data_IF_788739905984
#
_entry.id   IF_788739905984
#
_cell.length_a   1.000
_cell.length_b   1.000
_cell.length_c   1.000
_cell.angle_alpha   90.00
_cell.angle_beta   90.00
_cell.angle_gamma   90.00
#
_symmetry.space_group_name_H-M   'P 1'
#
loop_
_entity.id
_entity.type
_entity.pdbx_description
1 polymer ?
#
# COMPACT_ATOMS: atom_id res chain seq x y z
N UNK A 1 6.98 -4.60 14.60
CA UNK A 1 6.08 -4.77 13.40
C UNK A 1 4.64 -4.42 13.42
N UNK A 2 4.12 -3.86 12.80
CA UNK A 2 2.72 -3.92 12.94
C UNK A 2 1.98 -5.17 12.29
N UNK A 3 0.93 -5.73 12.71
CA UNK A 3 0.39 -6.96 12.35
C UNK A 3 -0.98 -6.25 11.51
N UNK A 4 -0.48 -6.87 9.91
CA UNK A 4 -1.52 -6.52 8.80
C UNK A 4 -3.20 -6.08 9.07
N UNK A 5 -3.38 -6.97 9.80
CA UNK A 5 -4.92 -6.73 10.63
C UNK A 5 -5.17 -5.70 11.25
N UNK A 6 -4.52 -5.13 11.55
CA UNK A 6 -4.42 -3.66 12.72
C UNK A 6 -4.73 -2.39 11.44
N UNK A 7 -4.13 -3.01 10.14
CA UNK A 7 -3.97 -2.03 9.19
C UNK A 7 -4.51 -1.33 7.81
N UNK A 8 -5.25 -3.28 7.79
CA UNK A 8 -6.10 -3.19 6.54
C UNK A 8 -7.67 -4.03 6.61
N UNK A 9 -8.36 -3.94 6.45
CA UNK A 9 -9.63 -4.68 6.60
C UNK A 9 -9.47 -6.21 6.21
N UNK A 10 -10.39 -6.61 6.62
CA UNK A 10 -10.24 -8.08 6.63
C UNK A 10 -10.60 -8.45 4.90
N UNK A 11 -11.44 -8.06 4.28
CA UNK A 11 -12.17 -8.05 2.62
C UNK A 11 -11.14 -7.46 1.98
N UNK A 12 -10.22 -6.57 2.23
CA UNK A 12 -9.22 -5.81 1.44
C UNK A 12 -7.58 -6.49 1.74
N UNK A 13 -7.84 -7.35 2.73
CA UNK A 13 -6.72 -8.22 2.69
C UNK A 13 -7.09 -9.68 1.94
N UNK A 14 -8.23 -10.14 1.75
CA UNK A 14 -8.49 -10.93 0.75
C UNK A 14 -8.26 -11.21 -0.68
N UNK A 15 -9.50 -9.18 -1.17
CA UNK A 15 -8.76 -9.24 -2.30
C UNK A 15 -7.57 -8.64 -2.90
N UNK A 16 -6.36 -8.43 -1.74
CA UNK A 16 -5.00 -8.16 -2.40
C UNK A 16 -4.35 -9.60 -2.65
N UNK A 17 -4.65 -10.48 -1.87
CA UNK A 17 -4.14 -12.26 -2.04
C UNK A 17 -4.65 -12.33 -3.50
N UNK A 18 -6.01 -12.42 -3.40
CA UNK A 18 -6.58 -12.64 -5.21
C UNK A 18 -5.73 -12.03 -5.60
N UNK A 19 -5.63 -10.49 -5.87
CA UNK A 19 -5.51 -10.22 -6.86
C UNK A 19 -3.93 -10.18 -7.06
N UNK A 20 -3.08 -10.74 -6.08
CA UNK A 20 -1.80 -10.78 -6.23
C UNK A 20 -1.73 -11.94 -7.02
N UNK A 21 -1.74 -13.18 -6.37
CA UNK A 21 -2.02 -14.42 -7.20
C UNK A 21 -2.75 -14.51 -9.03
N UNK A 22 -3.86 -13.63 -8.67
CA UNK A 22 -3.63 -13.19 -10.49
C UNK A 22 -2.77 -12.60 -10.92
N UNK A 23 -2.23 -11.79 -10.42
CA UNK A 23 -0.74 -11.38 -11.24
C UNK A 23 0.47 -12.20 -11.23
N UNK A 24 0.25 -13.89 -11.00
CA UNK A 24 0.98 -14.84 -10.82
C UNK A 24 2.29 -14.21 -9.25
N UNK A 25 1.89 -13.50 -8.62
CA UNK A 25 3.16 -13.34 -7.74
C UNK A 25 3.86 -11.76 -8.32
N UNK A 26 3.29 -11.15 -9.02
CA UNK A 26 4.32 -10.15 -9.76
C UNK A 26 3.87 -9.25 -8.68
N UNK A 27 4.62 -7.60 -8.88
CA UNK A 27 4.29 -6.59 -7.89
C UNK A 27 2.91 -6.13 -8.17
N UNK A 28 2.08 -5.49 -7.43
CA UNK A 28 1.52 -4.85 -7.89
C UNK A 28 1.04 -3.92 -6.91
N UNK A 29 0.60 -2.16 -7.59
CA UNK A 29 0.57 -1.13 -7.04
C UNK A 29 -1.18 -0.97 -6.86
N UNK A 30 -1.40 -0.55 -5.18
CA UNK A 30 -2.81 -0.18 -5.21
C UNK A 30 -3.01 0.80 -4.62
N UNK A 31 -4.19 1.54 -4.72
CA UNK A 31 -4.38 2.63 -3.54
C UNK A 31 -5.80 1.86 -2.56
N UNK A 32 -5.75 2.54 -1.42
CA UNK A 32 -6.68 1.94 -0.15
C UNK A 32 -6.98 3.68 0.61
N UNK A 33 -8.55 3.54 0.59
CA UNK A 33 -8.75 4.42 1.61
C UNK A 33 -8.51 4.30 2.64
N UNK A 34 -8.38 5.25 3.80
CA UNK A 34 -8.48 4.84 5.40
C UNK A 34 -10.06 5.65 6.12
N UNK A 35 -10.46 4.54 6.80
CA UNK A 35 -11.64 4.91 7.80
C UNK A 35 -11.58 6.02 8.97
N UNK A 36 -12.34 6.20 9.61
CA UNK A 36 -12.04 7.04 10.36
C UNK A 36 -11.05 6.72 11.92
N UNK A 37 -10.71 5.27 11.89
CA UNK A 37 -9.66 4.64 12.44
C UNK A 37 -8.83 4.29 12.08
N UNK A 38 -8.30 4.99 10.88
CA UNK A 38 -7.25 4.77 10.19
C UNK A 38 -6.83 3.06 9.36
N UNK A 39 -8.09 2.73 9.35
CA UNK A 39 -7.80 1.06 8.77
C UNK A 39 -7.67 1.12 7.30
N UNK A 40 -7.44 0.83 6.42
CA UNK A 40 -7.13 0.65 4.88
C UNK A 40 -8.42 -0.23 4.69
N UNK A 41 -9.17 0.02 4.00
CA UNK A 41 -10.55 -0.35 2.96
C UNK A 41 -10.52 0.36 1.60
N UNK A 42 -11.58 -0.12 1.09
CA UNK A 42 -11.75 -0.31 -0.20
C UNK A 42 -10.09 0.05 -1.13
N UNK A 43 -9.46 -1.20 -1.19
CA UNK A 43 -8.38 -1.17 -1.98
C UNK A 43 -8.74 -1.74 -3.41
N UNK A 44 -8.18 -0.75 -4.68
CA UNK A 44 -8.02 -1.18 -5.61
C UNK A 44 -6.56 -1.15 -6.23
N UNK A 45 -6.43 -2.46 -7.12
CA UNK A 45 -5.26 -2.91 -7.74
C UNK A 45 -5.04 -1.29 -8.98
N UNK A 46 -4.25 -0.61 -9.14
CA UNK A 46 -3.76 0.56 -9.81
C UNK A 46 -3.05 -0.10 -11.39
N UNK A 47 -1.89 -1.12 -11.02
CA UNK A 47 -0.97 -1.75 -11.91
C UNK A 47 -0.77 -2.71 -11.36
N UNK A 48 -0.58 -3.60 -12.57
CA UNK A 48 0.62 -4.96 -12.44
C UNK A 48 2.42 -4.92 -12.47
N UNK A 49 3.22 -5.01 -12.33
CA UNK A 49 4.49 -5.34 -12.94
C UNK A 49 5.06 -6.96 -12.84
N UNK A 50 6.05 -6.75 -12.65
CA UNK A 50 7.12 -7.91 -12.53
C UNK A 50 7.26 -8.46 -11.63
N UNK A 51 8.37 -9.39 -10.99
CA UNK A 51 8.82 -10.04 -9.65
C UNK A 51 9.74 -8.61 -8.88
N UNK A 52 9.82 -7.57 -9.70
CA UNK A 52 10.97 -6.41 -9.29
C UNK A 52 10.37 -5.03 -9.44
N UNK A 53 9.89 -4.64 -10.36
CA UNK A 53 9.22 -3.04 -10.19
C UNK A 53 7.37 -3.39 -10.38
N UNK A 54 6.95 -2.28 -10.29
CA UNK A 54 5.39 -1.63 -10.49
C UNK A 54 5.55 -0.54 -11.15
N UNK A 55 4.55 0.00 -12.08
CA UNK A 55 4.38 1.22 -12.31
C UNK A 55 3.57 2.02 -11.40
N UNK A 56 4.09 3.28 -10.55
CA UNK A 56 3.66 3.84 -9.35
C UNK A 56 2.49 5.16 -10.14
N UNK A 57 1.62 4.85 -10.18
CA UNK A 57 0.90 5.73 -10.21
C UNK A 57 0.57 7.13 -9.36
N UNK A 58 1.38 7.64 -8.94
CA UNK A 58 1.36 8.76 -8.15
C UNK A 58 -0.35 10.13 -7.98
N UNK A 59 -0.34 10.29 -8.98
CA UNK A 59 -1.40 11.36 -9.20
C UNK A 59 -2.84 11.46 -9.00
N UNK A 60 -3.29 9.67 -8.73
CA UNK A 60 -4.40 9.17 -7.73
C UNK A 60 -4.81 8.71 -6.83
N UNK A 61 -3.46 9.59 -5.73
CA UNK A 61 -3.50 9.04 -4.29
C UNK A 61 -3.50 10.68 -3.99
N UNK A 62 -4.72 11.05 -3.50
CA UNK A 62 -5.20 12.05 -2.44
C UNK A 62 -4.48 12.12 -0.65
N UNK A 63 -4.81 12.98 -0.27
CA UNK A 63 -4.31 13.36 1.67
C UNK A 63 -5.02 12.43 2.26
N UNK A 64 -4.14 11.51 3.08
CA UNK A 64 -5.00 11.08 3.68
C UNK A 64 -5.29 8.89 3.17
N UNK A 65 -5.06 9.14 1.94
CA UNK A 65 -4.81 7.85 1.23
C UNK A 65 -3.44 6.99 1.30
N UNK A 66 -3.78 5.35 1.35
CA UNK A 66 -2.12 4.97 1.28
C UNK A 66 -2.63 4.06 0.11
N UNK A 67 -1.10 4.60 -0.23
CA UNK A 67 -0.54 3.65 -1.27
C UNK A 67 0.28 2.37 -0.79
N UNK A 68 -0.07 1.30 -1.69
CA UNK A 68 0.26 -0.09 -1.02
C UNK A 68 0.74 -1.13 -2.32
N UNK A 69 2.31 -1.77 -2.29
CA UNK A 69 2.73 -2.26 -2.48
C UNK A 69 3.59 -3.64 -2.37
N UNK A 70 2.92 -4.95 -3.17
CA UNK A 70 3.90 -6.16 -2.45
C UNK A 70 5.41 -6.33 -2.88
N UNK A 71 6.31 -7.03 -2.13
CA UNK A 71 7.50 -7.06 -2.34
C UNK A 71 6.78 -8.93 -2.91
N UNK A 72 7.26 -9.20 -3.87
CA UNK A 72 7.34 -10.89 -4.54
C UNK A 72 8.69 -11.58 -3.44
N UNK A 73 9.54 -10.87 -3.14
CA UNK A 73 10.60 -11.96 -2.42
C UNK A 73 10.33 -11.95 -0.83
N UNK A 74 9.07 -10.92 -0.39
CA UNK A 74 8.84 -10.96 1.33
C UNK A 74 9.86 -10.75 2.02
N UNK A 75 11.07 -9.98 1.33
CA UNK A 75 11.32 -9.27 2.15
C UNK A 75 10.95 -7.75 1.73
N UNK A 76 10.68 -6.89 3.12
CA UNK A 76 9.74 -5.66 3.42
C UNK A 76 10.72 -4.60 3.39
N UNK A 77 12.08 -4.70 3.61
CA UNK A 77 13.05 -3.49 3.06
C UNK A 77 12.76 -2.56 2.16
N UNK A 78 12.33 -1.36 2.05
CA UNK A 78 12.30 -0.45 0.87
C UNK A 78 13.40 -0.29 0.08
N UNK A 79 13.31 -0.61 -1.09
CA UNK A 79 14.50 -0.38 -2.21
C UNK A 79 14.78 1.69 -2.54
N UNK A 80 15.90 1.88 -2.88
CA UNK A 80 15.77 3.24 -3.24
C UNK A 80 14.71 3.87 -4.22
N UNK A 81 13.84 3.44 -5.01
CA UNK A 81 12.52 3.69 -5.59
C UNK A 81 11.18 4.06 -4.47
N UNK A 82 10.91 2.80 -3.59
CA UNK A 82 10.41 2.72 -2.81
C UNK A 82 10.48 4.09 -1.61
N UNK A 83 11.45 4.28 -1.21
CA UNK A 83 12.27 5.87 -0.76
C UNK A 83 11.64 6.80 -0.91
N UNK A 84 11.45 6.99 -2.20
CA UNK A 84 11.86 8.04 -3.49
C UNK A 84 10.22 8.55 -3.55
N UNK A 85 9.45 7.18 -3.82
CA UNK A 85 7.75 7.10 -4.00
C UNK A 85 7.56 7.74 -2.64
N UNK A 86 7.73 6.87 -1.96
CA UNK A 86 7.12 7.38 -0.45
C UNK A 86 7.57 8.45 0.17
N UNK A 87 8.67 9.24 0.29
CA UNK A 87 9.14 11.03 0.44
C UNK A 87 8.45 11.73 -0.38
N UNK A 88 7.81 11.58 -1.52
CA UNK A 88 7.26 12.08 -2.87
C UNK A 88 5.48 12.31 -2.39
N UNK A 89 4.94 10.81 -1.85
CA UNK A 89 3.41 10.80 -1.47
C UNK A 89 3.51 11.23 -0.09
N UNK A 90 4.26 11.23 0.31
CA UNK A 90 4.41 11.35 2.05
C UNK A 90 4.27 13.39 2.13
N UNK A 91 4.83 13.95 1.65
CA UNK A 91 4.58 15.01 1.38
C UNK A 91 3.85 15.62 1.14
N UNK A 92 2.53 14.70 0.29
CA UNK A 92 1.17 14.89 0.12
C UNK A 92 -0.02 14.38 1.38
N UNK A 93 0.68 14.18 2.68
CA UNK A 93 -0.23 13.83 3.68
C UNK A 93 -0.70 11.90 3.29
N UNK A 94 0.32 11.22 2.01
CA UNK A 94 -0.38 9.92 1.47
C UNK A 94 0.46 8.95 1.96
N UNK A 95 -0.11 7.90 2.61
CA UNK A 95 1.10 6.74 3.21
C UNK A 95 1.62 5.63 1.97
N UNK A 96 2.48 4.91 2.43
CA UNK A 96 3.20 3.80 1.44
C UNK A 96 3.83 3.09 2.40
N UNK A 97 2.70 1.23 2.48
CA UNK A 97 3.13 0.12 2.84
C UNK A 97 3.83 -0.31 1.48
N UNK A 98 4.74 -1.55 2.36
CA UNK A 98 5.28 -2.47 1.65
C UNK A 98 4.27 -4.24 2.34
N UNK A 99 4.05 -4.59 1.82
CA UNK A 99 3.35 -6.10 1.94
C UNK A 99 4.62 -7.24 1.42
N UNK A 100 4.08 -8.77 1.94
CA UNK A 100 4.34 -9.91 1.27
C UNK A 100 3.41 -9.96 0.54
N UNK A 101 3.27 -10.95 -0.12
CA UNK A 101 2.74 -11.84 -1.40
C UNK A 101 1.35 -12.31 -0.45
N UNK A 102 1.94 -13.16 0.53
CA UNK A 102 0.60 -13.83 1.47
C UNK A 102 -0.39 -12.73 2.10
N UNK A 103 0.42 -10.80 2.24
CA UNK A 103 -0.60 -10.58 2.88
C UNK A 103 -0.71 -10.07 4.11
N UNK A 104 0.37 -11.04 4.87
CA UNK A 104 0.44 -11.27 6.64
C UNK A 104 1.32 -10.47 7.14
N UNK A 105 2.42 -9.54 6.73
CA UNK A 105 3.91 -8.80 6.89
C UNK A 105 3.50 -7.29 6.40
N UNK A 106 3.59 -6.51 6.74
CA UNK A 106 3.72 -5.07 6.45
C UNK A 106 4.57 -4.08 6.92
N UNK A 107 5.47 -3.73 6.08
CA UNK A 107 6.57 -2.26 6.70
C UNK A 107 5.78 -1.13 5.90
N UNK A 108 5.38 -0.34 7.32
CA UNK A 108 5.11 0.84 7.23
C UNK A 108 6.02 1.99 6.91
N UNK A 109 6.05 2.47 5.98
CA UNK A 109 7.48 3.43 5.23
C UNK A 109 6.66 4.79 5.53
N UNK A 110 5.87 5.10 5.19
CA UNK A 110 5.47 6.38 5.81
C UNK A 110 3.66 5.96 6.21
N UNK A 111 3.36 6.64 7.78
CA UNK A 111 1.72 6.88 7.75
C UNK A 111 1.32 7.88 6.91
N UNK A 112 -0.11 7.78 6.70
CA UNK A 112 -1.20 8.60 5.98
C UNK A 112 -1.56 9.95 7.25
N UNK A 113 -1.33 10.35 6.76
CA UNK A 113 -1.75 11.96 7.61
C UNK A 113 -3.40 12.09 7.49
N UNK A 114 -3.90 12.02 8.79
CA UNK A 114 -5.30 12.48 8.86
C UNK A 114 -5.74 13.63 8.04
N UNK A 115 -6.65 13.36 7.21
CA UNK A 115 -7.43 14.64 6.62
C UNK A 115 -7.95 15.81 7.86
N UNK A 116 -7.56 16.77 8.30
CA UNK A 116 -7.69 17.60 9.24
C UNK A 116 -9.69 18.24 8.41
N UNK A 117 -10.50 17.55 9.50
CA UNK A 117 -12.15 17.73 9.15
C UNK A 117 -11.45 19.12 9.16
N UNK A 118 -12.11 20.06 7.89
CA UNK A 118 -12.94 21.46 8.03
C UNK A 118 -13.43 21.84 9.04
N UNK A 119 -13.71 22.21 9.96
CA UNK A 119 -14.65 22.64 11.20
C UNK A 119 -15.27 24.06 9.79
#
# INVERSE_FOLDING_TARGET
>A
MAKVEQLIDASSLEAMRETIEEARGNEVFFLARLDDRGMAHEIVPLARGHDSAVPALMQVAGQGDVVIHNHPSGCLDPSSPDIAVASELGNRGVGCYIVNNAVDDVYVVVEAFKKQQSQ
#
